data_IF_327290161173
#
_entry.id   IF_327290161173
#
_cell.length_a   1.000
_cell.length_b   1.000
_cell.length_c   1.000
_cell.angle_alpha   90.00
_cell.angle_beta   90.00
_cell.angle_gamma   90.00
#
_symmetry.space_group_name_H-M   'P 1'
#
loop_
_entity.id
_entity.type
_entity.pdbx_description
1 polymer ?
#
# COMPACT_ATOMS: atom_id res chain seq x y z
N UNK A 1 27.74 -55.62 -2.44
CA UNK A 1 26.93 -55.18 -1.58
C UNK A 1 25.74 -56.18 -1.08
N UNK A 2 26.02 -56.25 0.25
CA UNK A 2 25.85 -57.12 1.55
C UNK A 2 24.18 -56.86 1.37
N UNK A 3 22.92 -57.58 1.32
CA UNK A 3 21.90 -57.40 0.93
C UNK A 3 21.32 -57.17 2.50
N UNK A 4 21.81 -57.38 3.63
CA UNK A 4 21.94 -57.29 5.10
C UNK A 4 22.11 -55.42 5.19
N UNK A 5 22.79 -54.42 4.25
CA UNK A 5 22.89 -53.30 4.50
C UNK A 5 21.69 -52.54 4.03
N UNK A 6 20.74 -52.96 3.07
CA UNK A 6 19.58 -52.41 2.46
C UNK A 6 18.53 -52.93 3.32
N UNK A 7 18.25 -54.02 3.82
CA UNK A 7 17.13 -54.56 4.50
C UNK A 7 17.33 -53.58 5.86
N UNK A 8 18.34 -53.27 6.72
CA UNK A 8 18.00 -52.73 8.14
C UNK A 8 17.63 -51.19 8.06
N UNK A 9 17.63 -50.62 7.30
CA UNK A 9 17.31 -49.26 7.39
C UNK A 9 15.90 -49.37 6.60
N UNK A 10 15.46 -49.68 6.22
CA UNK A 10 14.29 -50.25 5.23
C UNK A 10 13.16 -50.74 6.10
N UNK A 11 13.62 -52.15 6.93
CA UNK A 11 12.64 -52.52 8.22
C UNK A 11 12.86 -51.58 9.22
N UNK A 12 13.52 -50.53 9.71
CA UNK A 12 13.61 -49.69 10.13
C UNK A 12 12.25 -48.44 10.38
N UNK A 13 12.28 -47.51 9.07
CA UNK A 13 11.45 -47.02 8.29
C UNK A 13 9.76 -47.84 8.54
N UNK A 14 9.81 -49.39 8.28
CA UNK A 14 8.46 -49.66 8.70
C UNK A 14 8.18 -49.69 9.39
N UNK A 15 9.06 -50.21 10.69
CA UNK A 15 8.68 -49.94 12.37
C UNK A 15 8.03 -49.07 12.67
N UNK A 16 9.09 -48.04 12.31
CA UNK A 16 8.33 -46.19 12.84
C UNK A 16 7.41 -45.85 12.41
N UNK A 17 7.22 -46.69 11.22
CA UNK A 17 5.46 -46.37 10.41
C UNK A 17 4.64 -46.71 11.22
N UNK A 18 4.80 -48.23 11.42
CA UNK A 18 3.48 -48.76 12.45
C UNK A 18 3.35 -48.10 13.51
N UNK A 19 4.74 -48.60 14.56
CA UNK A 19 4.15 -47.49 16.05
C UNK A 19 4.03 -46.47 15.77
N UNK A 20 4.43 -45.06 14.90
CA UNK A 20 3.95 -43.79 14.80
C UNK A 20 2.31 -44.09 14.40
N UNK A 21 1.56 -45.04 13.86
CA UNK A 21 0.52 -45.72 13.92
C UNK A 21 -0.35 -45.99 14.50
N UNK A 22 0.40 -46.73 15.55
CA UNK A 22 -0.29 -46.95 16.60
C UNK A 22 -0.28 -46.45 18.22
N UNK A 23 1.03 -45.32 18.10
CA UNK A 23 0.93 -44.65 19.18
C UNK A 23 0.58 -43.08 19.15
N UNK A 24 0.10 -42.84 18.16
CA UNK A 24 -0.57 -41.61 17.53
C UNK A 24 -1.33 -42.26 16.83
N UNK A 25 -2.86 -43.02 17.25
CA UNK A 25 -4.07 -43.15 16.72
C UNK A 25 -4.23 -41.61 15.90
N UNK A 26 -5.23 -41.53 14.88
CA UNK A 26 -5.78 -40.25 14.82
C UNK A 26 -7.12 -40.87 15.36
N UNK A 27 -7.15 -40.50 16.73
CA UNK A 27 -7.73 -40.06 17.40
C UNK A 27 -8.70 -38.75 17.20
N UNK A 28 -9.36 -38.83 16.50
CA UNK A 28 -10.46 -37.57 16.03
C UNK A 28 -11.07 -37.00 17.21
N UNK A 29 -10.02 -36.72 18.04
CA UNK A 29 -10.52 -35.62 19.03
C UNK A 29 -9.75 -34.62 17.74
N UNK A 30 -11.02 -33.99 17.32
CA UNK A 30 -11.15 -32.95 16.87
C UNK A 30 -10.54 -31.62 17.43
N UNK A 31 -9.86 -31.05 17.16
CA UNK A 31 -9.38 -29.63 18.20
C UNK A 31 -10.77 -29.26 17.87
N UNK A 32 -11.03 -29.22 19.53
CA UNK A 32 -12.42 -28.35 19.57
C UNK A 32 -11.69 -26.71 19.51
N UNK A 33 -11.55 -26.34 17.88
CA UNK A 33 -11.59 -25.00 18.32
C UNK A 33 -12.64 -24.30 18.85
N UNK A 34 -12.75 -23.92 19.89
CA UNK A 34 -14.27 -22.81 20.07
C UNK A 34 -14.48 -22.39 18.88
N UNK A 35 -15.14 -22.46 18.39
CA UNK A 35 -16.20 -22.32 17.48
C UNK A 35 -15.90 -20.32 17.45
N UNK A 36 -15.10 -20.09 17.24
CA UNK A 36 -14.74 -18.54 16.69
C UNK A 36 -16.16 -18.01 15.99
N UNK A 37 -17.08 -17.31 17.15
CA UNK A 37 -17.85 -17.20 16.58
C UNK A 37 -17.01 -15.73 16.23
N UNK A 38 -16.72 -15.92 14.85
CA UNK A 38 -16.52 -15.18 13.75
C UNK A 38 -17.47 -13.97 13.39
N UNK A 39 -17.67 -13.38 14.10
CA UNK A 39 -18.49 -12.28 13.93
C UNK A 39 -18.16 -11.73 12.49
N UNK A 40 -19.02 -12.14 11.87
CA UNK A 40 -18.34 -12.04 10.46
C UNK A 40 -19.02 -10.18 10.27
N UNK A 41 -18.33 -9.25 10.07
CA UNK A 41 -18.79 -7.69 9.96
C UNK A 41 -20.17 -7.76 9.30
N UNK A 42 -21.26 -7.40 9.96
CA UNK A 42 -22.25 -7.02 9.19
C UNK A 42 -22.54 -6.87 7.51
N UNK A 43 -22.88 -7.52 6.75
CA UNK A 43 -22.90 -7.79 5.27
C UNK A 43 -23.08 -5.88 5.24
N UNK A 44 -22.79 -6.22 3.96
CA UNK A 44 -22.13 -4.59 3.54
C UNK A 44 -23.56 -3.98 2.95
N UNK A 45 -24.35 -3.20 3.19
CA UNK A 45 -25.42 -2.39 2.92
C UNK A 45 -25.24 -2.14 1.44
N UNK A 46 -26.45 -2.57 0.83
CA UNK A 46 -25.97 -1.66 -0.60
C UNK A 46 -25.52 -0.05 -1.33
N UNK A 47 -26.13 0.57 0.52
CA UNK A 47 -25.36 1.67 -0.16
C UNK A 47 -24.26 1.81 0.65
N UNK A 48 -23.10 1.38 1.14
CA UNK A 48 -21.62 1.18 1.17
C UNK A 48 -21.32 0.62 0.21
N UNK A 49 -22.12 -0.23 -0.76
CA UNK A 49 -21.50 -0.37 -1.76
C UNK A 49 -21.26 0.61 -3.22
N UNK A 50 -21.80 1.90 -2.98
CA UNK A 50 -21.98 3.07 -3.21
C UNK A 50 -20.67 3.93 -4.14
N UNK A 51 -19.68 3.29 -5.05
CA UNK A 51 -18.32 3.84 -5.46
C UNK A 51 -17.45 3.22 -5.23
N UNK A 52 -18.01 1.83 -4.62
CA UNK A 52 -16.55 0.52 -5.13
C UNK A 52 -17.03 0.15 -6.28
N UNK A 53 -15.74 -0.42 -6.67
CA UNK A 53 -15.14 -0.83 -7.70
C UNK A 53 -15.57 -2.46 -7.60
N UNK A 54 -16.03 -3.18 -8.50
CA UNK A 54 -16.21 -4.18 -8.58
C UNK A 54 -14.91 -5.18 -8.62
N UNK A 55 -13.93 -4.98 -8.94
CA UNK A 55 -12.92 -5.73 -8.54
C UNK A 55 -11.99 -5.33 -7.13
N UNK A 56 -12.57 -4.50 -6.35
CA UNK A 56 -12.60 -4.51 -5.17
C UNK A 56 -13.34 -5.32 -4.40
N UNK A 57 -14.19 -6.21 -4.78
CA UNK A 57 -14.85 -7.56 -3.52
C UNK A 57 -14.33 -8.18 -4.48
N UNK A 58 -14.37 -9.13 -2.95
CA UNK A 58 -13.77 -10.78 -2.92
C UNK A 58 -14.91 -11.66 -3.23
N UNK A 59 -14.55 -12.07 -4.28
CA UNK A 59 -15.73 -13.33 -5.04
C UNK A 59 -15.97 -14.25 -4.30
N UNK A 60 -15.32 -14.57 -3.09
CA UNK A 60 -16.18 -15.81 -2.33
C UNK A 60 -16.72 -15.18 -1.24
N UNK A 61 -16.07 -13.94 -0.84
CA UNK A 61 -17.29 -13.54 0.53
C UNK A 61 -18.10 -12.37 0.41
N UNK A 62 -18.06 -11.55 -0.78
CA UNK A 62 -18.52 -10.66 -1.47
C UNK A 62 -18.58 -9.63 -0.75
N UNK A 63 -17.52 -9.59 0.17
CA UNK A 63 -17.19 -8.11 0.94
C UNK A 63 -15.63 -7.36 0.58
N UNK A 64 -15.71 -6.16 0.76
CA UNK A 64 -14.76 -5.35 0.25
C UNK A 64 -13.14 -5.97 0.78
N UNK A 65 -12.81 -5.83 -0.17
CA UNK A 65 -10.82 -6.04 -0.16
C UNK A 65 -10.45 -5.08 0.71
N UNK A 66 -9.58 -5.19 1.94
CA UNK A 66 -9.19 -4.78 2.86
C UNK A 66 -8.20 -3.42 2.07
N UNK A 67 -8.15 -2.60 2.45
CA UNK A 67 -6.97 -0.87 2.33
C UNK A 67 -6.45 -1.39 2.36
N UNK A 68 -5.37 -0.89 1.59
CA UNK A 68 -3.55 -1.39 0.91
C UNK A 68 -3.22 0.48 0.91
N UNK A 69 -1.97 0.40 1.57
CA UNK A 69 -1.36 1.67 1.50
C UNK A 69 -0.25 1.41 0.15
N UNK A 70 0.24 2.60 -0.26
CA UNK A 70 0.81 2.33 -1.84
C UNK A 70 1.38 3.66 -1.70
N UNK A 71 2.89 3.60 -1.79
CA UNK A 71 3.22 4.80 -2.38
C UNK A 71 4.42 4.90 -3.99
N UNK A 72 4.40 6.20 -4.05
CA UNK A 72 4.75 6.17 -5.47
C UNK A 72 5.57 7.65 -4.88
N UNK A 73 7.23 6.97 -4.97
CA UNK A 73 8.31 8.31 -5.04
C UNK A 73 8.09 9.40 -6.21
N UNK A 74 7.69 10.29 -6.56
CA UNK A 74 8.13 11.06 -7.52
C UNK A 74 10.09 11.27 -7.76
N UNK A 75 10.18 10.70 -9.30
CA UNK A 75 11.76 10.46 -9.23
C UNK A 75 12.12 12.19 -10.06
N UNK A 76 11.22 12.88 -9.60
CA UNK A 76 12.02 14.49 -10.17
C UNK A 76 11.94 15.23 -8.76
N UNK A 77 13.43 15.74 -8.60
CA UNK A 77 14.15 17.06 -7.63
C UNK A 77 13.24 18.34 -8.02
N UNK A 78 12.74 18.68 -7.26
CA UNK A 78 11.66 20.02 -7.36
C UNK A 78 12.90 21.16 -7.05
N UNK A 79 13.34 22.30 -7.65
CA UNK A 79 14.21 23.00 -7.42
C UNK A 79 13.68 24.17 -8.04
N UNK A 80 14.20 25.55 -7.32
CA UNK A 80 14.03 27.13 -7.29
C UNK A 80 14.38 27.56 -6.37
N UNK A 81 14.30 29.02 -5.85
CA UNK A 81 14.87 30.09 -5.39
C UNK A 81 13.70 30.37 -4.30
N UNK A 82 13.95 30.28 -2.95
CA UNK A 82 12.97 30.64 -1.85
C UNK A 82 12.60 32.26 -2.04
N UNK A 83 11.15 32.52 -2.03
CA UNK A 83 9.95 33.36 -2.38
C UNK A 83 10.95 34.88 -1.57
N UNK A 84 11.46 34.92 -0.03
CA UNK A 84 11.54 35.33 0.96
C UNK A 84 13.11 35.45 1.53
N UNK A 85 13.96 34.64 0.72
CA UNK A 85 15.37 34.77 0.53
C UNK A 85 15.58 34.58 -0.58
N UNK A 86 17.80 35.06 -0.54
CA UNK A 86 18.23 34.19 -2.52
C UNK A 86 18.52 32.94 -1.97
N UNK A 87 18.64 31.95 -1.00
CA UNK A 87 18.52 31.08 -0.82
C UNK A 87 18.10 29.78 -1.98
N UNK A 88 18.54 28.81 -2.61
CA UNK A 88 18.38 27.92 -3.39
C UNK A 88 17.78 27.09 -2.47
N UNK A 89 17.00 25.74 -3.08
CA UNK A 89 16.02 24.87 -2.13
C UNK A 89 15.72 23.60 -3.02
N UNK A 90 16.44 22.48 -3.02
CA UNK A 90 16.00 21.26 -3.28
C UNK A 90 15.07 20.76 -2.73
N UNK A 91 13.60 19.75 -3.43
CA UNK A 91 13.08 18.82 -2.73
C UNK A 91 12.45 17.67 -3.08
N UNK A 92 12.45 16.64 -2.41
CA UNK A 92 11.45 15.25 -2.92
C UNK A 92 10.30 14.82 -2.93
N UNK A 93 9.45 14.63 -3.15
CA UNK A 93 8.07 14.25 -2.52
C UNK A 93 7.76 12.56 -2.79
N UNK A 94 7.12 12.40 -2.29
CA UNK A 94 6.03 10.87 -2.23
C UNK A 94 4.71 11.22 -2.24
N UNK A 95 3.79 10.58 -2.84
CA UNK A 95 2.87 10.55 -2.76
C UNK A 95 2.23 9.30 -2.29
N UNK A 96 0.73 9.08 -1.18
CA UNK A 96 0.25 8.12 -0.37
C UNK A 96 -0.62 8.45 -0.93
N UNK A 97 -1.27 6.49 -1.48
CA UNK A 97 -2.62 6.56 -1.53
C UNK A 97 -3.27 5.57 -0.43
N UNK A 98 -4.33 5.52 -0.29
CA UNK A 98 -5.03 4.78 0.70
C UNK A 98 -6.17 3.77 -0.07
N UNK A 99 -6.34 2.96 -0.65
CA UNK A 99 -7.45 2.11 -1.03
C UNK A 99 -7.99 0.94 -1.02
N UNK A 100 -8.69 0.01 -1.05
CA UNK A 100 -9.04 -1.44 -1.43
C UNK A 100 -7.40 -2.10 -2.88
N UNK A 101 -7.29 -3.37 -2.35
CA UNK A 101 -5.95 -3.63 -2.84
C UNK A 101 -5.91 -3.08 -4.17
N UNK A 102 -6.25 -3.95 -4.59
CA UNK A 102 -6.64 -4.03 -5.99
C UNK A 102 -6.77 -2.65 -6.95
N UNK A 103 -7.83 -1.59 -6.42
CA UNK A 103 -8.24 -0.06 -7.28
C UNK A 103 -6.55 0.16 -6.50
N UNK A 104 -6.00 0.27 -5.71
CA UNK A 104 -5.06 0.85 -5.03
C UNK A 104 -3.60 0.26 -5.96
N UNK A 105 -3.49 -0.69 -6.46
CA UNK A 105 -2.28 -0.70 -7.72
C UNK A 105 -2.80 -0.46 -8.73
N UNK A 106 -3.87 -0.85 -9.16
CA UNK A 106 -4.18 0.01 -10.73
C UNK A 106 -3.56 1.44 -10.72
N UNK A 107 -3.95 2.08 -9.60
CA UNK A 107 -4.34 3.31 -9.14
C UNK A 107 -2.49 3.95 -9.51
N UNK A 108 -1.63 3.32 -8.79
CA UNK A 108 -0.52 3.55 -8.50
C UNK A 108 -0.15 3.36 -10.19
N UNK A 109 -0.31 2.52 -10.71
CA UNK A 109 0.37 1.93 -12.24
C UNK A 109 -0.22 3.37 -13.17
N UNK A 110 -1.65 3.74 -12.78
CA UNK A 110 -1.99 4.79 -13.61
C UNK A 110 -1.11 5.88 -13.51
N UNK A 111 -1.08 6.17 -12.16
CA UNK A 111 -0.43 7.51 -11.76
C UNK A 111 1.44 7.63 -12.21
N UNK A 112 2.08 6.32 -12.25
CA UNK A 112 3.47 5.96 -12.99
C UNK A 112 3.30 6.23 -14.30
N UNK A 113 1.89 5.65 -15.17
CA UNK A 113 2.03 6.38 -16.41
C UNK A 113 2.33 7.78 -16.75
N UNK A 114 1.33 8.30 -16.04
CA UNK A 114 1.13 10.15 -15.95
C UNK A 114 2.06 11.29 -15.11
N UNK A 115 3.37 10.08 -14.42
CA UNK A 115 4.34 10.72 -14.06
C UNK A 115 4.44 12.16 -14.11
N UNK A 116 5.41 12.74 -15.61
CA UNK A 116 5.83 13.51 -16.00
C UNK A 116 4.45 14.71 -15.68
N UNK A 117 3.48 14.49 -16.31
CA UNK A 117 2.12 15.67 -15.97
C UNK A 117 1.76 15.68 -14.70
N UNK A 118 1.95 14.64 -13.74
CA UNK A 118 2.00 14.84 -12.19
C UNK A 118 3.32 15.85 -11.95
N UNK A 119 4.32 15.88 -11.94
CA UNK A 119 5.32 16.44 -11.79
C UNK A 119 4.80 17.76 -12.31
N UNK A 120 4.55 17.95 -13.58
CA UNK A 120 3.88 19.27 -14.14
C UNK A 120 3.28 20.04 -13.32
N UNK A 121 1.51 19.36 -12.87
CA UNK A 121 0.75 20.14 -12.00
C UNK A 121 1.73 20.37 -10.47
N UNK A 122 2.58 19.72 -10.06
CA UNK A 122 3.05 20.08 -8.80
C UNK A 122 4.04 21.15 -9.13
N UNK A 123 4.56 21.65 -9.90
CA UNK A 123 5.46 22.47 -10.20
C UNK A 123 5.17 24.13 -9.64
N UNK A 124 4.05 24.13 -10.14
CA UNK A 124 3.50 25.64 -9.84
C UNK A 124 3.23 26.09 -8.08
N UNK A 125 3.11 24.66 -7.37
CA UNK A 125 2.73 24.84 -6.24
C UNK A 125 4.02 24.87 -5.27
N UNK A 126 5.06 24.53 -5.51
CA UNK A 126 6.33 24.42 -5.56
C UNK A 126 7.05 25.96 -5.85
N UNK A 127 7.13 26.65 -7.19
CA UNK A 127 7.68 27.99 -6.99
C UNK A 127 7.56 29.19 -5.98
N UNK A 128 6.67 28.78 -5.09
CA UNK A 128 6.43 30.26 -4.28
C UNK A 128 6.49 29.76 -2.85
N UNK A 129 7.57 28.76 -2.77
CA UNK A 129 8.39 28.25 -1.25
C UNK A 129 9.09 29.29 -0.50
N UNK A 130 8.29 29.13 0.71
CA UNK A 130 8.97 29.98 1.94
C UNK A 130 10.21 29.21 2.51
N UNK A 131 11.28 30.04 3.27
CA UNK A 131 12.41 29.20 3.93
C UNK A 131 10.85 28.58 5.41
N UNK A 132 10.69 29.08 5.58
CA UNK A 132 9.39 28.45 6.67
C UNK A 132 9.02 26.99 6.20
N UNK A 133 8.35 27.36 4.77
CA UNK A 133 7.65 26.39 4.51
C UNK A 133 8.42 24.70 4.40
N UNK A 134 10.06 25.02 4.51
CA UNK A 134 10.84 23.84 4.40
C UNK A 134 11.19 23.58 6.02
N UNK A 135 11.27 24.47 6.96
CA UNK A 135 12.20 24.38 8.07
C UNK A 135 11.46 24.48 9.20
N UNK A 136 10.08 24.70 9.13
CA UNK A 136 9.16 24.40 10.32
C UNK A 136 8.11 23.11 9.77
N UNK A 137 7.84 22.87 10.37
CA UNK A 137 7.21 21.54 10.85
C UNK A 137 5.33 21.64 10.31
N UNK A 138 4.75 23.01 10.41
CA UNK A 138 3.61 23.49 10.10
C UNK A 138 3.56 23.29 8.33
N UNK A 139 4.85 24.51 8.64
CA UNK A 139 5.35 25.03 6.88
C UNK A 139 5.19 23.72 6.07
N UNK A 140 6.04 22.72 6.64
CA UNK A 140 5.69 21.53 5.54
C UNK A 140 4.34 20.30 5.66
N UNK A 141 3.84 20.69 6.60
CA UNK A 141 2.55 20.09 6.41
C UNK A 141 1.31 20.96 5.54
N UNK A 142 1.37 22.40 5.52
CA UNK A 142 1.45 23.03 5.04
C UNK A 142 1.39 23.08 3.34
N UNK A 143 2.61 23.31 2.75
CA UNK A 143 3.31 23.15 1.53
C UNK A 143 2.37 21.55 0.93
N UNK A 144 2.56 20.43 2.00
CA UNK A 144 2.30 19.05 1.90
C UNK A 144 0.80 18.47 1.35
N UNK A 145 -0.01 19.45 2.01
CA UNK A 145 -1.54 19.74 1.57
C UNK A 145 -1.87 20.54 0.74
N UNK A 146 -1.09 21.66 0.06
CA UNK A 146 -1.30 22.19 -0.63
C UNK A 146 -0.63 21.30 -2.42
N UNK A 147 0.25 20.80 -2.17
CA UNK A 147 1.23 19.39 -3.49
C UNK A 147 -0.44 18.62 -3.27
N UNK A 148 -1.24 17.68 -2.44
CA UNK A 148 -1.84 17.04 -2.12
C UNK A 148 -3.19 17.55 -3.01
N UNK A 149 -3.58 18.60 -2.64
CA UNK A 149 -5.00 19.55 -2.99
C UNK A 149 -4.44 19.38 -4.82
N UNK A 150 -3.13 19.90 -5.16
CA UNK A 150 -3.60 20.22 -6.20
C UNK A 150 -3.05 18.93 -7.01
N UNK A 151 -2.42 17.73 -6.82
CA UNK A 151 -2.80 16.33 -7.60
C UNK A 151 -3.83 16.00 -7.48
N UNK A 152 -4.91 16.16 -6.56
CA UNK A 152 -5.88 15.74 -6.67
C UNK A 152 -7.20 16.12 -7.71
N UNK A 153 -7.11 17.59 -7.75
CA UNK A 153 -7.63 18.79 -8.64
C UNK A 153 -7.00 18.45 -9.96
N UNK A 154 -6.07 18.07 -10.80
CA UNK A 154 -5.09 17.70 -11.99
C UNK A 154 -5.60 16.22 -11.77
N UNK A 155 -5.65 15.20 -10.78
CA UNK A 155 -6.49 13.78 -11.59
C UNK A 155 -7.92 13.84 -12.19
N UNK A 156 -8.66 14.63 -11.19
CA UNK A 156 -10.05 14.52 -11.17
C UNK A 156 -10.57 15.31 -12.85
N UNK A 157 -9.58 16.98 -13.05
CA UNK A 157 -10.35 18.00 -14.11
C UNK A 157 -9.66 17.48 -14.82
N UNK A 158 -8.49 16.59 -15.13
CA UNK A 158 -7.76 16.74 -16.32
C UNK A 158 -7.21 15.44 -16.56
N UNK A 159 -8.00 14.11 -16.02
CA UNK A 159 -7.22 12.95 -15.92
C UNK A 159 -8.71 11.97 -15.92
N UNK A 160 -9.89 12.66 -15.23
CA UNK A 160 -10.85 11.89 -14.78
C UNK A 160 -10.72 10.75 -14.04
N UNK A 161 -9.53 10.78 -13.42
CA UNK A 161 -9.54 10.13 -12.49
C UNK A 161 -10.02 10.55 -10.76
N UNK A 162 -9.92 9.56 -10.24
CA UNK A 162 -10.42 9.67 -8.84
C UNK A 162 -9.58 10.45 -7.96
N UNK A 163 -9.40 11.39 -7.22
CA UNK A 163 -9.15 11.91 -6.33
C UNK A 163 -8.57 10.99 -4.95
N UNK A 164 -7.36 9.72 -5.27
CA UNK A 164 -7.26 9.40 -3.95
C UNK A 164 -5.95 9.54 -3.42
N UNK A 165 -5.00 10.73 -3.76
CA UNK A 165 -4.00 10.78 -2.98
C UNK A 165 -4.44 11.68 -1.48
N UNK A 166 -4.00 10.47 -0.60
CA UNK A 166 -4.60 10.95 0.82
C UNK A 166 -3.61 11.65 2.06
N UNK A 167 -1.97 11.94 1.17
CA UNK A 167 -0.65 12.15 2.20
C UNK A 167 -0.32 12.35 1.20
N UNK A 168 0.60 13.81 1.56
CA UNK A 168 1.78 13.72 0.49
C UNK A 168 2.67 14.07 1.76
N UNK A 169 4.30 13.51 1.22
CA UNK A 169 5.43 13.62 2.21
C UNK A 169 6.67 14.27 1.09
N UNK A 170 7.31 15.59 2.24
CA UNK A 170 8.27 15.86 1.81
C UNK A 170 9.32 14.59 2.39
N UNK A 171 10.22 13.57 0.87
CA UNK A 171 10.89 13.21 1.96
C UNK A 171 12.55 13.54 1.99
N UNK A 172 12.63 14.56 1.46
CA UNK A 172 14.00 14.99 1.27
C UNK A 172 14.02 16.30 0.77
N UNK A 173 14.83 17.28 1.50
CA UNK A 173 15.02 18.79 1.67
C UNK A 173 16.34 19.28 1.12
N UNK A 174 16.57 19.90 0.53
CA UNK A 174 18.15 20.74 0.87
C UNK A 174 18.11 22.90 0.45
N UNK A 175 18.35 23.38 1.36
CA UNK A 175 18.48 24.73 1.42
C UNK A 175 19.91 24.98 1.10
N UNK A 176 20.26 25.50 0.20
CA UNK A 176 22.22 26.42 0.24
C UNK A 176 21.73 27.80 -0.25
#
# INVERSE_FOLDING_TARGET
MNIFQVIIPFTFVVVAFVFGHFVFPASGSGIYMPEAVVDLPPAITPSEMEGVDAQDIDPETGQILPDKYNYLKIENVFSGQLVDTDALFSLEVALLTKQPSVSSDLFIAALFEIEAEVVAAITPSVLDVKSSDLTTPDGRTALSNKIRETVNEFLEKEKDLRPAITEVFIINFNIV
#
